data_IF_326631101397
#
_entry.id   IF_326631101397
#
_cell.length_a   1.000
_cell.length_b   1.000
_cell.length_c   1.000
_cell.angle_alpha   90.00
_cell.angle_beta   90.00
_cell.angle_gamma   90.00
#
_symmetry.space_group_name_H-M   'P 1'
#
loop_
_entity.id
_entity.type
_entity.pdbx_description
1 polymer ?
#
# COMPACT_ATOMS: atom_id res chain seq x y z
N UNK A 1 8.54 3.74 14.10
CA UNK A 1 8.79 3.05 12.30
C UNK A 1 7.78 3.06 11.70
N UNK A 2 6.59 2.95 11.65
CA UNK A 2 5.34 3.17 10.98
C UNK A 2 5.30 4.92 10.73
N UNK A 3 5.06 5.79 11.64
CA UNK A 3 5.05 7.24 11.69
C UNK A 3 6.18 8.01 10.67
N UNK A 4 7.29 7.64 11.00
CA UNK A 4 8.04 7.72 9.70
C UNK A 4 8.19 7.85 8.92
N UNK A 5 7.77 6.07 8.43
CA UNK A 5 7.73 5.94 6.71
C UNK A 5 6.41 6.13 6.08
N UNK A 6 5.58 6.48 7.00
CA UNK A 6 4.24 7.47 6.15
C UNK A 6 4.42 8.49 5.89
N UNK A 7 5.28 9.33 6.66
CA UNK A 7 5.66 11.02 6.38
C UNK A 7 6.77 10.70 5.13
N UNK A 8 7.59 10.30 5.55
CA UNK A 8 8.58 9.94 4.05
C UNK A 8 7.98 9.57 2.63
N UNK A 9 7.05 8.12 2.73
CA UNK A 9 6.38 7.77 1.64
C UNK A 9 5.26 8.83 0.80
N UNK A 10 4.63 9.91 1.52
CA UNK A 10 3.62 10.72 1.25
C UNK A 10 4.93 12.00 1.00
N UNK A 11 5.60 12.39 1.31
CA UNK A 11 6.51 13.47 0.59
C UNK A 11 7.07 12.75 -0.58
N UNK A 12 7.91 11.54 -0.59
CA UNK A 12 8.28 10.90 -2.55
C UNK A 12 7.13 10.94 -2.84
N UNK A 13 6.19 10.15 -2.61
CA UNK A 13 5.01 10.00 -3.59
C UNK A 13 4.08 11.78 -4.42
N UNK A 14 4.21 12.68 -3.50
CA UNK A 14 3.91 14.54 -3.51
C UNK A 14 5.00 14.33 -4.54
N UNK A 15 5.92 14.64 -4.36
CA UNK A 15 7.14 14.99 -5.22
C UNK A 15 7.67 14.29 -6.56
N UNK A 16 6.95 12.91 -6.59
CA UNK A 16 7.24 12.62 -7.73
C UNK A 16 6.67 13.14 -9.04
N UNK A 17 7.39 13.06 -9.95
CA UNK A 17 6.78 13.71 -12.10
C UNK A 17 6.04 12.12 -12.05
N UNK A 18 5.20 13.25 -13.14
CA UNK A 18 4.48 11.82 -14.12
C UNK A 18 5.68 10.80 -15.00
N UNK A 19 6.74 11.80 -15.56
CA UNK A 19 7.59 10.82 -15.76
C UNK A 19 8.04 9.57 -15.40
N UNK A 20 8.67 10.32 -13.62
CA UNK A 20 9.18 9.63 -12.83
C UNK A 20 7.89 7.78 -12.80
N UNK A 21 6.74 8.50 -12.61
CA UNK A 21 5.34 7.54 -11.74
C UNK A 21 5.31 6.66 -13.59
N UNK A 22 5.82 6.96 -14.88
CA UNK A 22 5.27 6.15 -15.74
C UNK A 22 6.93 4.96 -16.32
N UNK A 23 7.73 5.41 -15.54
CA UNK A 23 8.86 4.77 -15.77
C UNK A 23 8.35 3.77 -15.30
N UNK A 24 9.01 2.24 -15.92
CA UNK A 24 8.46 1.09 -16.14
C UNK A 24 9.59 0.33 -14.65
N UNK A 25 8.99 -0.18 -13.64
CA UNK A 25 9.68 -1.07 -12.36
C UNK A 25 9.25 -2.45 -13.06
N UNK A 26 10.74 -3.59 -12.81
CA UNK A 26 10.50 -4.88 -12.63
C UNK A 26 10.44 -5.44 -11.16
N UNK A 27 9.61 -6.62 -11.06
CA UNK A 27 9.49 -7.36 -9.80
C UNK A 27 10.64 -8.30 -10.28
N UNK A 28 11.80 -8.50 -9.83
CA UNK A 28 12.69 -9.77 -9.98
C UNK A 28 12.83 -10.58 -8.94
N UNK A 29 12.01 -12.05 -8.83
CA UNK A 29 12.38 -13.05 -7.96
C UNK A 29 13.79 -13.41 -8.58
N UNK A 30 14.82 -13.61 -7.79
CA UNK A 30 16.33 -13.27 -8.08
C UNK A 30 16.61 -12.43 -9.56
N UNK A 31 17.09 -13.22 -10.66
CA UNK A 31 17.79 -12.75 -11.95
C UNK A 31 16.15 -12.63 -13.00
N UNK A 32 15.01 -13.69 -12.57
CA UNK A 32 14.21 -13.52 -13.90
C UNK A 32 13.11 -12.15 -13.36
N UNK A 33 12.62 -11.38 -14.63
CA UNK A 33 11.19 -10.61 -14.25
C UNK A 33 10.31 -11.08 -14.53
N UNK A 34 9.14 -11.14 -12.94
CA UNK A 34 7.99 -11.90 -13.19
C UNK A 34 7.55 -11.03 -13.80
N UNK A 35 7.06 -9.57 -13.29
CA UNK A 35 5.86 -8.66 -13.80
C UNK A 35 7.38 -7.40 -14.06
N UNK A 36 6.69 -6.40 -14.82
CA UNK A 36 6.95 -4.88 -15.40
C UNK A 36 5.75 -4.64 -15.39
N UNK A 37 6.27 -3.18 -14.78
CA UNK A 37 4.47 -2.29 -15.11
C UNK A 37 5.12 -1.14 -14.64
N UNK A 38 4.58 -0.02 -15.27
CA UNK A 38 4.61 1.67 -14.94
C UNK A 38 4.75 1.50 -13.05
N UNK A 39 5.41 2.39 -12.48
CA UNK A 39 6.04 2.87 -11.11
C UNK A 39 4.15 3.03 -10.66
N UNK A 40 3.30 3.65 -11.21
CA UNK A 40 2.14 4.27 -10.96
C UNK A 40 0.99 2.79 -10.74
N UNK A 41 0.96 2.07 -11.86
CA UNK A 41 0.48 0.70 -11.40
C UNK A 41 0.66 0.09 -10.76
N UNK A 42 2.00 0.03 -10.23
CA UNK A 42 1.78 -0.85 -8.77
C UNK A 42 2.11 -0.19 -7.57
N UNK A 43 2.31 1.42 -7.19
CA UNK A 43 1.86 2.19 -6.23
C UNK A 43 0.49 1.73 -6.10
N UNK A 44 -0.18 1.88 -6.87
CA UNK A 44 -1.94 1.78 -6.80
C UNK A 44 -1.89 0.48 -6.79
N UNK A 45 -1.86 -0.45 -7.16
CA UNK A 45 -2.27 -2.18 -7.33
C UNK A 45 -1.59 -3.22 -6.60
N UNK A 46 -0.50 -3.35 -6.17
CA UNK A 46 -0.08 -3.83 -5.35
C UNK A 46 0.87 -2.76 -4.02
N UNK A 47 0.79 -1.45 -3.72
CA UNK A 47 1.21 -1.48 -2.40
C UNK A 47 0.14 -0.29 -1.82
N UNK A 48 -0.57 0.22 -2.55
CA UNK A 48 -2.40 1.01 -1.91
C UNK A 48 -2.91 -0.37 -1.53
N UNK A 49 -3.73 -1.11 -2.51
CA UNK A 49 -4.44 -2.01 -2.44
C UNK A 49 -3.84 -3.44 -1.49
N UNK A 50 -3.02 -3.20 -1.11
CA UNK A 50 -2.16 -4.48 -0.54
C UNK A 50 -2.45 -3.93 1.23
N UNK A 51 -2.03 -2.66 1.29
CA UNK A 51 -2.05 -1.94 2.47
C UNK A 51 -3.85 -2.00 3.44
N UNK A 52 -4.66 -1.64 2.19
CA UNK A 52 -5.68 -1.76 2.43
C UNK A 52 -6.54 -3.52 3.03
N UNK A 53 -5.36 -4.30 2.16
CA UNK A 53 -6.22 -5.99 2.17
C UNK A 53 -5.87 -5.88 3.77
N UNK A 54 -4.44 -5.73 4.14
CA UNK A 54 -3.66 -5.92 5.37
C UNK A 54 -4.85 -4.78 6.75
N UNK A 55 -5.31 -4.09 6.41
CA UNK A 55 -5.85 -2.96 7.09
C UNK A 55 -7.38 -4.02 7.51
N UNK A 56 -7.61 -4.47 6.52
CA UNK A 56 -8.98 -5.61 6.50
C UNK A 56 -8.46 -6.40 7.74
N UNK A 57 -7.32 -7.07 7.28
CA UNK A 57 -7.12 -8.12 8.18
C UNK A 57 -6.92 -7.99 9.77
N UNK A 58 -6.25 -6.74 9.82
CA UNK A 58 -6.39 -6.12 11.37
C UNK A 58 -7.25 -6.48 11.85
N UNK A 59 -8.36 -6.11 11.07
CA UNK A 59 -10.16 -5.84 12.02
C UNK A 59 -10.57 -6.75 12.09
N UNK A 60 -10.30 -7.91 11.19
CA UNK A 60 -10.90 -9.10 11.93
C UNK A 60 -10.16 -9.63 13.38
N UNK A 61 -9.04 -9.65 13.16
CA UNK A 61 -8.03 -9.48 14.60
C UNK A 61 -8.27 -8.62 15.53
N UNK A 62 -8.80 -7.24 15.58
CA UNK A 62 -9.39 -6.64 16.69
C UNK A 62 -10.46 -7.24 16.80
N UNK A 63 -11.87 -7.37 16.02
CA UNK A 63 -12.92 -8.33 16.50
C UNK A 63 -12.74 -9.50 17.05
N UNK A 64 -12.22 -10.37 16.75
CA UNK A 64 -11.36 -12.03 17.57
C UNK A 64 -10.79 -11.23 18.83
N UNK A 65 -10.41 -10.63 19.33
CA UNK A 65 -9.93 -10.02 20.39
C UNK A 65 -10.86 -9.39 21.39
N UNK A 66 -12.63 -9.19 20.71
CA UNK A 66 -13.39 -8.51 20.91
C UNK A 66 -12.82 -6.50 21.70
N UNK A 67 -12.09 -6.10 20.91
CA UNK A 67 -11.43 -4.78 20.44
C UNK A 67 -12.83 -3.99 19.50
N UNK A 68 -12.57 -2.55 20.06
CA UNK A 68 -13.31 -1.97 18.75
C UNK A 68 -12.88 -1.92 17.09
N UNK A 69 -13.13 -2.04 16.43
CA UNK A 69 -13.29 -2.08 15.15
C UNK A 69 -13.19 -0.87 14.74
N UNK A 70 -11.62 -0.21 14.24
CA UNK A 70 -12.32 1.35 13.34
C UNK A 70 -13.26 1.06 12.26
N UNK A 71 -13.85 1.91 11.91
CA UNK A 71 -14.94 2.40 10.74
C UNK A 71 -14.04 2.69 9.57
N UNK A 72 -14.61 1.87 8.64
CA UNK A 72 -13.57 1.78 7.40
C UNK A 72 -14.41 2.91 6.57
N UNK A 73 -16.18 2.46 6.00
CA UNK A 73 -16.53 3.22 5.08
C UNK A 73 -18.37 3.72 5.71
N UNK A 74 -18.25 4.78 6.48
CA UNK A 74 -19.39 4.72 7.89
C UNK A 74 -19.05 4.13 9.31
N UNK A 75 -20.64 4.28 9.57
CA UNK A 75 -20.42 4.16 10.92
C UNK A 75 -19.96 1.93 11.82
N UNK A 76 -18.90 2.23 12.70
CA UNK A 76 -17.88 0.97 12.96
C UNK A 76 -18.78 -0.30 13.67
N UNK A 77 -18.65 -1.42 13.60
CA UNK A 77 -19.66 -2.60 13.83
C UNK A 77 -19.11 -2.97 14.83
#
# INVERSE_FOLDING_TARGET
MFDKNVVAARAAIAGASDEDLLKLWSLLPGERPCSRSPRIAVLRSSIMNHGIHHRAQLGVYLRLNNDPVPALYGPSA
#
